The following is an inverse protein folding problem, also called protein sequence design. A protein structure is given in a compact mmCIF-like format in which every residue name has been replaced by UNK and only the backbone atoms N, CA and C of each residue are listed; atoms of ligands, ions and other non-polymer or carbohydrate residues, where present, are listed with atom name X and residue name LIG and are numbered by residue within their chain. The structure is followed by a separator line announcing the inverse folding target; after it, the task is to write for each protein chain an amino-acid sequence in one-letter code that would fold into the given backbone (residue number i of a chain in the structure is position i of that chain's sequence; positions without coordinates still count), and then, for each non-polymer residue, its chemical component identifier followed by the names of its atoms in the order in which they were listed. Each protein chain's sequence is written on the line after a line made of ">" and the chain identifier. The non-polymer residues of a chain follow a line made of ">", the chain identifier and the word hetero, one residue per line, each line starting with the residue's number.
data_IF_191647679333
#
_entry.id   IF_191647679333
#
_cell.length_a   1.000
_cell.length_b   1.000
_cell.length_c   1.000
_cell.angle_alpha   90.00
_cell.angle_beta   90.00
_cell.angle_gamma   90.00
#
_symmetry.space_group_name_H-M   'P 1'
#
loop_
_entity.id
_entity.type
_entity.pdbx_description
1 polymer ?
#
# COMPACT_ATOMS: atom_id res chain seq x y z
N UNK A 1 -22.79 13.22 -3.64
CA UNK A 1 -22.49 12.15 -2.78
C UNK A 1 -22.49 10.81 -3.62
N UNK A 2 -21.65 10.15 -3.11
CA UNK A 2 -21.32 8.79 -4.13
C UNK A 2 -21.00 7.51 -3.32
N UNK A 3 -21.69 6.24 -3.61
CA UNK A 3 -21.52 5.00 -2.87
C UNK A 3 -20.56 4.58 -2.50
N UNK A 4 -19.97 4.07 -1.94
CA UNK A 4 -18.97 2.91 -2.08
C UNK A 4 -18.92 2.22 -2.50
N UNK A 5 -17.85 1.52 -3.21
CA UNK A 5 -18.17 -0.01 -3.91
C UNK A 5 -17.96 -0.87 -2.68
N UNK A 6 -18.82 -1.99 -3.23
CA UNK A 6 -18.98 -3.36 -2.55
C UNK A 6 -17.57 -3.83 -1.52
N UNK A 7 -16.88 -4.22 -2.90
CA UNK A 7 -15.22 -4.52 -2.35
C UNK A 7 -14.42 -3.17 -2.01
N UNK A 8 -14.76 -2.00 -2.31
CA UNK A 8 -14.27 -0.99 -1.32
C UNK A 8 -14.77 -1.37 0.63
N UNK A 9 -15.84 -1.50 0.68
CA UNK A 9 -16.44 -1.67 1.65
C UNK A 9 -15.76 -2.92 2.58
N UNK A 10 -15.29 -4.15 1.98
CA UNK A 10 -15.21 -5.17 2.44
C UNK A 10 -13.40 -4.47 3.54
N UNK A 11 -13.05 -3.53 3.14
CA UNK A 11 -11.88 -3.14 3.73
C UNK A 11 -12.39 -2.43 5.30
N UNK A 12 -13.42 -1.89 4.79
CA UNK A 12 -14.56 -1.43 6.81
C UNK A 12 -14.65 -2.79 7.32
N UNK A 13 -15.52 -3.50 6.63
CA UNK A 13 -15.78 -4.85 7.60
C UNK A 13 -15.07 -5.67 7.95
N UNK A 14 -13.59 -5.36 7.47
CA UNK A 14 -12.50 -6.77 7.56
C UNK A 14 -11.47 -5.90 8.89
N UNK A 15 -11.70 -4.80 9.42
CA UNK A 15 -11.03 -4.09 10.47
C UNK A 15 -11.45 -4.89 11.88
N UNK A 16 -9.96 -5.00 12.31
CA UNK A 16 -10.29 -5.51 13.83
C UNK A 16 -9.83 -4.42 14.83
N UNK A 17 -9.61 -4.35 15.78
CA UNK A 17 -9.13 -3.85 17.31
C UNK A 17 -7.43 -3.74 16.77
N UNK A 18 -6.62 -4.96 16.19
CA UNK A 18 -5.13 -5.11 15.94
C UNK A 18 -4.86 -5.01 14.82
N UNK A 19 -5.99 -5.00 13.53
CA UNK A 19 -5.93 -4.71 12.09
C UNK A 19 -6.84 -4.09 11.32
N UNK A 20 -5.97 -2.46 11.12
CA UNK A 20 -6.23 -1.33 10.27
C UNK A 20 -5.98 -1.79 8.68
N UNK A 21 -6.47 -1.53 7.88
CA UNK A 21 -7.04 -1.38 6.94
C UNK A 21 -5.80 -0.56 6.19
N UNK A 22 -4.91 0.36 6.39
CA UNK A 22 -4.26 1.17 6.51
C UNK A 22 -2.67 1.55 5.36
N UNK A 23 -2.19 1.82 4.71
CA UNK A 23 -1.43 1.95 4.12
C UNK A 23 -0.68 3.21 3.94
N UNK A 24 0.34 3.10 5.00
CA UNK A 24 1.49 4.35 5.26
C UNK A 24 2.62 4.40 4.51
N UNK A 25 2.75 5.98 3.62
CA UNK A 25 3.68 6.13 2.73
C UNK A 25 4.39 6.84 3.27
N UNK A 26 6.12 6.89 2.89
CA UNK A 26 6.98 7.31 3.97
C UNK A 26 7.61 8.04 2.52
N UNK A 27 8.12 9.11 2.94
CA UNK A 27 8.96 9.78 1.81
C UNK A 27 9.74 10.99 2.58
N UNK A 28 11.23 10.82 2.28
CA UNK A 28 12.23 12.45 2.51
C UNK A 28 12.44 12.98 2.16
N UNK A 29 12.88 14.35 2.22
CA UNK A 29 13.28 14.97 1.31
C UNK A 29 14.31 16.27 1.25
N UNK A 30 15.12 16.63 0.78
CA UNK A 30 15.95 17.67 0.81
C UNK A 30 15.53 19.17 0.41
N UNK A 31 15.67 19.64 1.35
CA UNK A 31 14.75 21.05 1.38
C UNK A 31 16.22 22.01 0.66
N UNK A 32 17.39 21.57 0.71
CA UNK A 32 18.14 22.39 -0.35
C UNK A 32 17.86 22.84 -1.77
N UNK A 33 16.92 22.36 -2.21
CA UNK A 33 16.51 22.69 -3.62
C UNK A 33 15.48 23.63 -3.10
N UNK A 34 14.69 23.66 -2.55
CA UNK A 34 13.67 24.28 -1.91
C UNK A 34 13.57 25.79 -1.52
N UNK A 35 12.87 26.88 -2.12
CA UNK A 35 13.13 28.14 -2.38
C UNK A 35 13.76 28.65 -0.50
N UNK A 36 15.19 29.30 -0.42
CA UNK A 36 15.52 29.68 0.51
C UNK A 36 16.14 28.38 1.54
N UNK A 37 15.84 27.16 0.58
CA UNK A 37 17.00 26.16 1.33
C UNK A 37 15.72 25.40 2.75
N UNK A 38 15.03 25.53 2.88
CA UNK A 38 14.25 25.25 3.96
C UNK A 38 12.40 25.17 3.09
N UNK A 39 11.60 24.11 4.00
CA UNK A 39 10.51 23.79 3.94
C UNK A 39 9.56 24.14 5.22
N UNK A 40 9.06 25.41 5.35
CA UNK A 40 8.17 25.38 6.53
C UNK A 40 7.04 24.71 6.67
N UNK A 41 6.43 24.30 8.06
CA UNK A 41 5.11 23.78 8.15
C UNK A 41 4.12 24.56 7.33
N UNK A 42 4.12 25.77 7.45
CA UNK A 42 2.84 26.67 6.92
C UNK A 42 3.25 26.63 5.60
N UNK A 43 3.92 26.73 5.07
CA UNK A 43 4.40 26.63 3.06
C UNK A 43 3.65 25.45 3.01
N UNK A 44 3.76 24.45 3.88
CA UNK A 44 3.44 23.06 3.39
C UNK A 44 1.96 22.94 4.00
N UNK A 45 1.54 23.39 4.89
CA UNK A 45 -0.22 23.68 4.83
C UNK A 45 -0.87 24.22 3.77
N UNK A 46 -0.13 25.68 3.34
CA UNK A 46 -0.31 26.35 2.38
C UNK A 46 -0.77 25.21 0.94
N UNK A 47 0.40 24.46 0.87
CA UNK A 47 0.26 24.04 -0.57
C UNK A 47 -0.85 22.97 -0.85
N UNK A 48 -1.20 22.33 0.75
CA UNK A 48 -1.99 21.24 0.60
C UNK A 48 -3.52 21.71 0.31
N UNK A 49 -3.93 22.96 0.99
CA UNK A 49 -4.96 23.76 1.02
C UNK A 49 -5.11 24.02 -0.32
N UNK A 50 -3.99 24.63 -0.76
CA UNK A 50 -4.17 25.35 -2.43
C UNK A 50 -4.64 23.42 -3.65
N UNK A 51 -4.57 22.77 -3.26
CA UNK A 51 -4.87 21.17 -3.82
C UNK A 51 -5.84 20.20 -3.20
N UNK A 52 -6.94 20.72 -2.18
CA UNK A 52 -7.59 20.07 -1.93
C UNK A 52 -8.73 19.81 -2.63
N UNK A 53 -9.39 20.75 -3.72
CA UNK A 53 -9.92 20.63 -5.03
C UNK A 53 -9.96 19.56 -5.79
N UNK A 54 -8.65 19.29 -5.64
CA UNK A 54 -8.08 18.53 -6.13
C UNK A 54 -8.34 16.50 -6.74
N UNK A 55 -8.89 16.54 -5.45
CA UNK A 55 -9.64 14.67 -5.08
C UNK A 55 -10.34 15.18 -4.04
N UNK A 56 -11.92 14.63 -4.39
CA UNK A 56 -12.76 14.44 -3.55
C UNK A 56 -12.31 13.49 -2.31
N UNK A 57 -10.88 13.07 -2.14
CA UNK A 57 -10.73 12.15 -0.82
C UNK A 57 -10.43 12.78 0.01
N UNK A 58 -9.89 14.36 -0.10
CA UNK A 58 -9.59 15.14 0.90
C UNK A 58 -10.82 15.46 1.84
N UNK A 59 -12.15 16.06 1.20
CA UNK A 59 -12.94 16.74 1.87
C UNK A 59 -13.87 15.77 1.94
N UNK A 60 -13.81 14.76 1.49
CA UNK A 60 -14.79 13.13 1.80
C UNK A 60 -14.95 12.72 2.88
N UNK A 61 -15.74 12.08 3.60
CA UNK A 61 -16.12 10.61 4.99
C UNK A 61 -16.98 10.13 4.01
N UNK A 62 -16.78 8.85 5.11
CA UNK A 62 -17.49 7.92 5.24
C UNK A 62 -18.81 8.29 5.90
N UNK A 63 -20.08 7.99 4.87
CA UNK A 63 -21.47 7.67 6.54
C UNK A 63 -21.89 6.78 5.19
N UNK A 64 -22.43 6.02 7.34
CA UNK A 64 -23.21 4.40 7.37
C UNK A 64 -24.55 4.80 7.21
N UNK A 65 -25.16 3.58 6.24
CA UNK A 65 -26.56 3.55 6.31
C UNK A 65 -27.06 2.79 7.60
N UNK A 66 -27.91 3.70 8.38
CA UNK A 66 -28.88 2.97 9.61
C UNK A 66 -29.33 1.56 8.94
N UNK A 67 -28.91 0.25 10.17
CA UNK A 67 -28.84 -1.12 10.19
C UNK A 67 -27.91 -1.68 9.03
N UNK A 68 -27.22 -1.04 8.66
CA UNK A 68 -26.69 -1.57 7.60
C UNK A 68 -27.65 -1.87 6.13
N UNK A 69 -28.46 -1.23 5.62
CA UNK A 69 -29.19 -1.92 4.88
C UNK A 69 -28.76 -1.19 3.40
N UNK A 70 -27.68 -0.56 3.25
CA UNK A 70 -26.65 -0.42 2.25
C UNK A 70 -25.70 -0.11 2.27
N UNK A 71 -24.47 0.37 1.22
CA UNK A 71 -22.94 0.28 1.41
C UNK A 71 -22.77 1.85 1.67
N UNK A 72 -21.82 2.43 2.51
CA UNK A 72 -22.20 3.45 2.86
C UNK A 72 -22.03 4.76 2.16
N UNK A 73 -21.75 5.83 1.66
CA UNK A 73 -21.65 6.98 0.99
C UNK A 73 -20.56 8.00 1.82
N UNK A 74 -19.98 8.28 0.60
CA UNK A 74 -18.82 9.69 0.25
C UNK A 74 -19.79 10.95 0.54
N UNK A 75 -20.06 11.50 1.48
CA UNK A 75 -20.46 12.94 1.57
C UNK A 75 -18.95 13.96 2.21
N UNK A 76 -19.51 15.02 1.68
CA UNK A 76 -18.68 16.39 2.18
C UNK A 76 -18.64 16.20 3.89
N UNK A 77 -17.48 16.54 4.24
CA UNK A 77 -17.50 16.85 5.47
C UNK A 77 -17.54 18.57 5.84
N UNK A 78 -18.78 18.75 6.33
CA UNK A 78 -19.13 20.05 6.95
C UNK A 78 -18.07 20.90 8.16
N UNK A 79 -17.16 19.30 8.79
CA UNK A 79 -16.93 20.02 9.86
C UNK A 79 -15.01 19.86 9.46
N UNK A 80 -14.67 19.56 7.99
CA UNK A 80 -13.19 19.41 7.71
C UNK A 80 -12.50 20.82 8.12
N UNK A 81 -11.32 20.12 8.88
CA UNK A 81 -10.33 20.77 9.53
C UNK A 81 -9.11 20.14 8.87
N UNK A 82 -8.31 21.17 8.36
CA UNK A 82 -7.03 20.52 7.55
C UNK A 82 -6.07 19.94 8.55
N UNK A 83 -5.93 21.43 10.00
CA UNK A 83 -4.52 20.76 10.69
C UNK A 83 -4.94 19.67 11.53
N UNK A 84 -6.04 19.08 11.63
CA UNK A 84 -6.59 17.78 12.06
C UNK A 84 -5.68 16.74 11.09
N UNK A 85 -5.72 17.11 9.95
CA UNK A 85 -5.38 16.06 8.42
C UNK A 85 -3.42 16.04 8.83
N UNK A 86 -3.35 17.47 8.57
CA UNK A 86 -1.95 17.69 8.50
C UNK A 86 -1.30 18.45 9.37
N UNK A 87 0.28 17.18 10.47
CA UNK A 87 0.63 17.58 11.97
C UNK A 87 1.90 17.55 11.58
N UNK A 88 2.76 17.55 12.15
CA UNK A 88 3.96 18.45 12.40
C UNK A 88 4.16 17.60 13.88
N UNK A 89 5.25 16.98 13.73
CA UNK A 89 6.06 16.31 14.91
C UNK A 89 7.50 16.51 14.71
N UNK A 90 8.15 16.61 15.45
CA UNK A 90 10.02 16.43 15.99
C UNK A 90 10.12 15.10 16.67
N UNK A 91 11.51 14.47 15.53
CA UNK A 91 11.99 13.11 16.47
C UNK A 91 12.52 13.72 17.95
N UNK A 92 12.92 13.09 18.67
CA UNK A 92 13.80 13.38 20.30
C UNK A 92 14.84 13.31 19.66
N UNK A 93 16.18 14.01 20.25
CA UNK A 93 17.22 14.13 19.74
C UNK A 93 17.75 12.77 19.99
N UNK A 94 18.58 11.74 19.47
CA UNK A 94 19.24 12.24 18.29
C UNK A 94 18.54 12.09 16.94
N UNK A 95 17.64 11.72 16.98
CA UNK A 95 16.72 11.77 15.65
C UNK A 95 17.55 10.65 14.86
N UNK A 96 17.89 10.15 14.91
CA UNK A 96 18.36 8.81 14.43
C UNK A 96 17.24 7.60 13.65
N UNK A 97 17.56 6.74 12.93
CA UNK A 97 17.07 5.70 12.15
C UNK A 97 15.78 5.18 12.81
N UNK A 98 16.56 4.80 13.89
CA UNK A 98 15.76 3.99 14.68
C UNK A 98 14.48 4.36 15.66
N UNK A 99 14.55 5.66 15.68
CA UNK A 99 13.53 6.87 16.45
C UNK A 99 12.82 6.97 15.04
N UNK A 100 12.85 7.18 13.90
CA UNK A 100 12.33 7.54 12.93
C UNK A 100 11.78 6.12 12.88
N UNK A 101 11.89 4.77 12.58
CA UNK A 101 11.63 3.76 12.10
C UNK A 101 10.16 3.62 13.19
N UNK A 102 10.72 3.63 14.85
CA UNK A 102 9.39 3.84 15.61
C UNK A 102 8.63 4.93 15.99
N UNK A 103 8.52 6.02 15.19
CA UNK A 103 7.69 6.75 15.21
C UNK A 103 6.37 6.45 14.18
N UNK A 104 7.20 5.87 13.00
CA UNK A 104 6.38 5.62 11.80
C UNK A 104 5.51 4.51 11.86
N UNK A 105 6.17 3.49 12.44
CA UNK A 105 5.36 2.76 12.80
C UNK A 105 4.02 2.97 14.06
N UNK A 106 4.19 3.68 14.73
CA UNK A 106 3.32 4.26 15.83
C UNK A 106 2.08 4.92 15.14
N UNK A 107 2.54 5.97 14.20
CA UNK A 107 1.67 6.65 13.16
C UNK A 107 0.77 5.39 12.52
N UNK A 108 1.45 4.27 11.40
CA UNK A 108 0.75 3.25 10.92
C UNK A 108 -0.12 2.81 12.10
N UNK A 109 0.20 2.29 13.12
CA UNK A 109 -0.62 1.31 14.04
C UNK A 109 -1.75 1.82 14.37
N UNK A 110 -1.70 2.94 14.86
CA UNK A 110 -3.33 3.74 14.77
C UNK A 110 -4.39 3.74 13.69
N UNK A 111 -5.64 2.90 14.49
CA UNK A 111 -6.56 3.59 13.41
C UNK A 111 -7.23 4.71 12.73
N UNK A 112 -7.15 4.99 11.53
CA UNK A 112 -7.86 6.45 11.05
C UNK A 112 -9.53 6.38 11.54
N UNK A 113 -9.96 7.54 11.98
CA UNK A 113 -11.39 7.99 12.55
C UNK A 113 -12.13 7.73 11.00
N UNK A 114 -12.82 6.90 11.32
CA UNK A 114 -13.76 6.24 10.41
C UNK A 114 -14.67 7.81 9.82
N UNK A 115 -15.17 8.51 11.13
CA UNK A 115 -15.95 9.44 10.90
C UNK A 115 -15.34 10.74 10.27
N UNK A 116 -14.21 10.84 9.70
CA UNK A 116 -13.50 12.00 8.87
C UNK A 116 -12.97 11.36 7.77
N UNK A 117 -12.43 12.67 6.84
CA UNK A 117 -11.99 11.84 5.57
C UNK A 117 -10.43 10.75 6.30
N UNK A 118 -10.23 9.94 5.39
CA UNK A 118 -9.88 8.58 5.44
C UNK A 118 -8.29 8.98 5.20
N UNK A 119 -7.26 10.15 5.14
CA UNK A 119 -6.24 9.98 5.57
C UNK A 119 -5.50 10.98 6.47
N UNK A 120 -4.26 10.79 6.88
CA UNK A 120 -3.84 11.52 7.80
C UNK A 120 -2.19 11.97 6.97
N UNK A 121 -1.86 13.42 7.27
CA UNK A 121 -0.02 13.37 6.92
C UNK A 121 0.56 13.95 8.14
N UNK A 122 1.97 13.34 7.84
CA UNK A 122 2.62 13.95 9.24
C UNK A 122 3.91 13.95 8.69
N UNK A 123 4.43 15.71 8.74
CA UNK A 123 5.51 16.21 8.75
C UNK A 123 6.23 16.37 9.83
N UNK A 124 7.48 15.40 10.18
CA UNK A 124 8.33 14.95 11.04
C UNK A 124 9.99 15.50 10.43
N UNK A 125 10.09 16.10 11.44
CA UNK A 125 11.50 16.98 11.76
C UNK A 125 12.35 16.70 12.30
N UNK A 126 13.54 16.49 12.04
CA UNK A 126 14.58 16.56 13.34
C UNK A 126 15.43 15.12 12.36
N UNK A 127 15.81 14.99 11.61
CA UNK A 127 16.38 13.52 11.18
C UNK A 127 17.97 13.72 11.32
N UNK A 128 18.18 14.44 12.13
CA UNK A 128 19.61 15.01 12.37
C UNK A 128 20.76 13.92 12.15
N UNK A 129 20.49 12.86 13.05
CA UNK A 129 21.26 11.95 13.34
C UNK A 129 21.23 10.84 12.40
N UNK A 130 20.95 10.61 11.00
CA UNK A 130 20.60 9.77 9.84
C UNK A 130 21.89 10.38 8.57
N UNK A 131 23.02 9.70 8.88
CA UNK A 131 24.47 9.80 7.99
C UNK A 131 24.03 10.50 7.24
N UNK A 132 23.09 9.64 6.33
CA UNK A 132 23.18 9.62 4.44
C UNK A 132 22.02 10.91 3.70
N UNK A 133 21.64 11.40 5.15
CA UNK A 133 20.99 12.83 4.71
C UNK A 133 21.27 13.95 4.81
N UNK A 134 20.62 14.55 3.47
CA UNK A 134 21.25 16.37 3.44
C UNK A 134 20.65 16.93 4.78
N UNK A 135 21.34 18.13 5.28
CA UNK A 135 21.15 18.70 6.53
C UNK A 135 20.19 19.33 6.72
N UNK A 136 18.82 19.44 7.75
CA UNK A 136 17.54 19.39 7.57
C UNK A 136 16.54 18.80 6.82
N UNK A 137 17.13 17.62 6.36
CA UNK A 137 15.81 16.68 5.79
C UNK A 137 14.53 16.89 6.89
N UNK A 138 13.94 16.66 5.92
CA UNK A 138 12.66 15.95 6.97
C UNK A 138 11.84 15.37 6.13
N UNK A 139 10.95 14.58 6.73
CA UNK A 139 9.98 12.98 6.06
C UNK A 139 8.46 13.71 6.03
N UNK A 140 7.84 13.08 5.10
CA UNK A 140 6.55 12.87 4.97
C UNK A 140 5.72 11.67 5.26
N UNK A 141 5.17 11.30 6.08
CA UNK A 141 4.48 10.22 6.54
C UNK A 141 2.71 10.74 5.98
N UNK A 142 2.66 9.99 5.10
CA UNK A 142 1.07 9.97 4.17
C UNK A 142 0.04 8.51 4.32
N UNK A 143 -1.12 8.75 5.49
CA UNK A 143 -1.15 7.54 5.76
C UNK A 143 -2.88 7.44 4.97
N UNK A 144 -3.26 6.29 5.15
CA UNK A 144 -4.48 6.22 3.59
C UNK A 144 -5.06 5.23 4.15
N UNK A 145 -6.78 4.91 4.16
CA UNK A 145 -7.26 4.19 4.32
C UNK A 145 -7.69 3.14 2.92
N UNK A 146 -7.61 1.99 2.57
CA UNK A 146 -7.78 1.57 1.41
C UNK A 146 -8.97 1.64 1.08
N UNK A 147 -9.60 1.94 1.68
CA UNK A 147 -11.19 2.37 1.19
C UNK A 147 -11.62 3.77 0.35
N UNK A 148 -10.39 4.38 0.86
CA UNK A 148 -10.43 5.69 -0.03
C UNK A 148 -9.09 6.17 -1.22
N UNK A 149 -8.34 4.97 -1.60
CA UNK A 149 -7.40 4.43 -2.60
C UNK A 149 -8.56 4.07 -3.73
N UNK A 150 -8.25 5.41 -4.68
CA UNK A 150 -9.55 4.74 -6.09
C UNK A 150 -8.33 4.55 -7.46
N UNK A 151 -8.39 2.98 -7.22
CA UNK A 151 -7.70 2.46 -8.31
C UNK A 151 -8.05 3.31 -9.91
N UNK A 152 -9.20 3.27 -9.86
CA UNK A 152 -9.69 3.44 -11.59
C UNK A 152 -9.15 4.94 -11.70
N UNK A 153 -8.81 6.11 -11.03
CA UNK A 153 -8.91 7.39 -11.06
C UNK A 153 -7.29 7.43 -10.94
N UNK A 154 -6.69 6.73 -10.36
CA UNK A 154 -4.77 6.55 -10.32
C UNK A 154 -4.78 7.81 -9.15
N UNK A 155 -5.77 8.67 -8.97
CA UNK A 155 -5.41 9.75 -7.50
C UNK A 155 -5.25 9.53 -6.42
N UNK A 156 -3.65 9.16 -6.32
CA UNK A 156 -3.49 9.41 -4.96
C UNK A 156 -3.27 10.64 -4.43
N UNK A 157 -3.33 10.36 -3.13
CA UNK A 157 -3.37 11.99 -2.56
C UNK A 157 -1.83 12.51 -2.90
N UNK A 158 -1.16 11.39 -2.77
CA UNK A 158 0.74 11.60 -2.57
C UNK A 158 0.93 12.31 -4.39
N UNK A 159 0.40 12.19 -5.38
CA UNK A 159 0.57 12.05 -6.98
C UNK A 159 0.23 14.10 -6.82
N UNK A 160 -0.99 14.46 -5.92
CA UNK A 160 -1.64 15.31 -5.94
C UNK A 160 -0.42 16.42 -5.25
N UNK A 161 0.23 16.13 -4.38
CA UNK A 161 1.10 17.09 -3.84
C UNK A 161 2.23 17.68 -4.53
N UNK A 162 2.77 16.52 -5.88
CA UNK A 162 4.05 16.35 -5.89
C UNK A 162 4.38 17.55 -7.34
N UNK A 163 5.51 17.95 -7.74
CA UNK A 163 5.79 18.13 -8.89
C UNK A 163 6.47 17.78 -9.71
N UNK A 164 6.91 17.58 -10.57
CA UNK A 164 8.48 17.00 -11.82
C UNK A 164 9.27 18.23 -11.78
N UNK A 165 9.22 19.37 -11.72
CA UNK A 165 10.51 20.17 -11.50
C UNK A 165 10.46 21.11 -10.17
N UNK A 166 11.72 21.73 -10.31
CA UNK A 166 12.14 22.01 -8.59
C UNK A 166 11.52 23.71 -8.29
N UNK A 167 10.71 24.08 -9.43
CA UNK A 167 9.89 25.71 -9.43
C UNK A 167 8.38 25.15 -8.48
N UNK A 168 8.29 25.40 -7.47
CA UNK A 168 7.18 25.11 -6.86
C UNK A 168 6.11 26.06 -8.10
N UNK A 169 5.02 25.15 -7.99
CA UNK A 169 3.63 25.67 -8.62
C UNK A 169 2.85 27.09 -8.22
N UNK A 170 2.74 27.81 -8.81
CA UNK A 170 2.08 28.89 -8.19
C UNK A 170 1.05 27.90 -7.54
N UNK A 171 0.28 28.71 -5.94
CA UNK A 171 -0.91 28.50 -5.61
C UNK A 171 -2.30 28.83 -6.50
N UNK A 172 -2.71 27.44 -6.28
CA UNK A 172 -3.94 28.06 -7.94
C UNK A 172 -4.89 28.81 -6.62
N UNK A 173 -5.83 29.63 -6.98
CA UNK A 173 -6.73 30.66 -6.65
C UNK A 173 -7.65 29.34 -5.74
N UNK A 174 -7.91 29.64 -5.00
CA UNK A 174 -8.80 28.82 -3.84
C UNK A 174 -10.12 29.16 -3.59
N UNK A 175 -11.01 29.04 -4.81
CA UNK A 175 -12.50 29.34 -4.57
C UNK A 175 -13.29 28.88 -2.69
N UNK A 176 -13.79 29.57 -2.75
CA UNK A 176 -14.36 29.42 -1.24
C UNK A 176 -15.04 28.25 -1.31
N UNK A 177 -15.11 27.09 -0.88
CA UNK A 177 -16.23 25.61 -0.45
C UNK A 177 -17.10 26.09 0.98
N UNK A 178 -18.11 25.73 -0.17
CA UNK A 178 -19.05 25.61 1.03
C UNK A 178 -19.84 24.04 0.73
N UNK A 179 -19.34 23.19 1.62
CA UNK A 179 -19.68 21.73 2.28
C UNK A 179 -21.27 21.65 1.78
N UNK A 180 -21.82 20.16 0.76
CA UNK A 180 -23.03 20.23 0.64
C UNK A 180 -23.33 19.87 2.10
N UNK A 181 -24.90 20.28 2.36
CA UNK A 181 -25.61 18.95 3.63
C UNK A 181 -25.72 17.50 3.78
N UNK A 182 -25.21 16.50 4.70
CA UNK A 182 -25.14 15.39 4.31
C UNK A 182 -26.01 14.92 4.53
N UNK A 183 -27.23 14.33 3.31
CA UNK A 183 -28.25 13.36 3.48
C UNK A 183 -28.17 12.98 5.07
N UNK A 184 -30.00 12.76 5.28
CA UNK A 184 -30.17 12.70 6.77
C UNK A 184 -30.08 11.07 6.63
N UNK A 185 -30.28 10.80 8.06
CA UNK A 185 -30.21 9.16 8.37
C UNK A 185 -31.26 8.44 8.12
N UNK A 186 -32.61 9.04 8.17
CA UNK A 186 -33.87 8.85 7.15
C UNK A 186 -33.61 8.83 5.69
N UNK A 187 -33.43 9.68 5.26
CA UNK A 187 -33.26 9.93 3.70
C UNK A 187 -32.44 8.43 2.91
N UNK A 188 -31.28 8.25 3.85
CA UNK A 188 -30.02 6.88 3.37
C UNK A 188 -30.85 5.45 3.50
N UNK A 189 -31.93 5.56 5.13
CA UNK A 189 -32.48 4.08 5.44
C UNK A 189 -33.75 4.14 4.34
N UNK A 190 -34.28 5.08 3.98
CA UNK A 190 -35.39 5.31 2.78
C UNK A 190 -34.97 4.90 1.58
N UNK A 191 -33.86 5.42 1.09
CA UNK A 191 -32.96 5.33 -0.30
C UNK A 191 -32.52 3.34 -0.25
N UNK A 192 -31.84 2.79 1.41
CA UNK A 192 -31.56 1.56 1.12
C UNK A 192 -32.66 0.37 0.93
N UNK A 193 -33.54 1.01 1.90
CA UNK A 193 -35.15 0.21 1.74
C UNK A 193 -35.69 0.12 0.10
N UNK A 194 -35.80 1.42 -0.22
CA UNK A 194 -36.09 1.52 -2.01
C UNK A 194 -35.12 0.68 -2.92
N UNK A 195 -33.91 0.71 -2.48
CA UNK A 195 -32.71 -0.26 -3.84
C UNK A 195 -33.56 -1.33 -3.27
N UNK A 196 -33.25 -2.13 -2.45
CA UNK A 196 -33.28 -3.25 -1.88
C UNK A 196 -34.76 -4.02 -2.41
N UNK A 197 -35.89 -3.08 -2.09
CA UNK A 197 -37.09 -3.39 -2.66
C UNK A 197 -37.39 -3.34 -4.35
N UNK A 198 -36.40 -2.80 -4.99
CA UNK A 198 -36.33 -2.52 -6.35
C UNK A 198 -35.53 -3.48 -7.45
N UNK A 199 -34.62 -3.80 -5.86
CA UNK A 199 -33.93 -4.98 -6.99
C UNK A 199 -33.86 -5.92 -5.89
N UNK A 200 -34.78 -6.93 -5.97
CA UNK A 200 -34.58 -8.48 -5.24
C UNK A 200 -33.66 -9.03 -5.46
N UNK A 201 -32.80 -9.26 -6.75
CA UNK A 201 -31.49 -9.84 -7.20
C UNK A 201 -30.37 -9.35 -6.02
N UNK A 202 -30.75 -8.32 -5.21
CA UNK A 202 -29.68 -7.88 -4.35
C UNK A 202 -30.05 -8.69 -3.21
N UNK A 203 -31.36 -9.34 -3.22
CA UNK A 203 -30.81 -9.94 -1.58
C UNK A 203 -30.67 -11.52 -2.10
N UNK A 204 -31.28 -12.13 -3.17
CA UNK A 204 -30.44 -12.91 -3.60
C UNK A 204 -29.33 -13.00 -4.78
N UNK A 205 -28.89 -12.16 -4.52
CA UNK A 205 -27.60 -11.60 -5.13
C UNK A 205 -25.92 -12.35 -4.39
N UNK A 206 -25.93 -11.77 -3.53
CA UNK A 206 -24.91 -12.00 -2.57
C UNK A 206 -24.80 -14.05 -2.48
N UNK A 207 -25.48 -14.61 -2.35
CA UNK A 207 -26.19 -15.95 -1.80
C UNK A 207 -25.99 -16.48 -3.30
N UNK A 208 -26.31 -15.63 -4.39
CA UNK A 208 -26.28 -16.16 -5.66
C UNK A 208 -24.73 -16.44 -6.07
N UNK A 209 -24.67 -14.95 -6.04
CA UNK A 209 -22.57 -14.57 -6.07
C UNK A 209 -21.83 -15.90 -5.65
N UNK A 210 -22.52 -15.52 -4.14
CA UNK A 210 -21.59 -16.81 -3.10
C UNK A 210 -21.85 -18.43 -3.79
N UNK A 211 -22.76 -18.43 -4.22
CA UNK A 211 -22.68 -20.29 -5.08
C UNK A 211 -22.18 -19.91 -6.44
N UNK A 212 -22.63 -19.08 -6.99
CA UNK A 212 -22.01 -19.26 -8.63
C UNK A 212 -20.68 -18.99 -9.15
N UNK A 213 -19.85 -17.64 -8.34
CA UNK A 213 -18.87 -17.31 -8.25
C UNK A 213 -17.65 -16.99 -6.98
N UNK A 214 -18.28 -16.81 -6.28
CA UNK A 214 -17.36 -17.00 -4.50
C UNK A 214 -17.03 -18.27 -4.85
N UNK A 215 -17.85 -19.76 -4.76
CA UNK A 215 -17.81 -20.88 -3.95
C UNK A 215 -17.20 -21.51 -5.33
N UNK A 216 -17.06 -21.47 -6.23
CA UNK A 216 -16.11 -22.15 -7.67
C UNK A 216 -14.55 -21.78 -7.16
N UNK A 217 -14.58 -19.86 -7.30
CA UNK A 217 -13.71 -19.37 -7.04
C UNK A 217 -12.65 -19.51 -6.21
N UNK A 218 -13.53 -19.74 -4.98
CA UNK A 218 -12.42 -19.95 -3.64
C UNK A 218 -12.26 -21.72 -3.51
N UNK A 219 -13.70 -22.41 -4.52
CA UNK A 219 -12.86 -23.62 -4.62
C UNK A 219 -11.25 -24.15 -5.57
N UNK A 220 -11.47 -23.26 -6.52
CA UNK A 220 -10.55 -23.57 -7.59
C UNK A 220 -9.34 -23.33 -6.90
N UNK A 221 -9.59 -21.75 -6.51
CA UNK A 221 -8.15 -21.35 -5.23
C UNK A 221 -7.98 -22.14 -3.88
N UNK A 222 -8.55 -22.76 -3.94
CA UNK A 222 -9.03 -23.67 -2.58
C UNK A 222 -7.96 -25.24 -2.87
N UNK A 223 -8.31 -25.69 -4.23
CA UNK A 223 -8.06 -27.14 -4.86
C UNK A 223 -6.83 -26.34 -5.05
N UNK A 224 -6.36 -24.86 -6.13
CA UNK A 224 -5.04 -25.27 -6.54
C UNK A 224 -3.81 -24.73 -5.31
N UNK A 225 -4.56 -24.30 -4.01
CA UNK A 225 -4.15 -24.01 -2.58
C UNK A 225 -3.90 -25.51 -1.78
N UNK A 226 -4.50 -26.30 -1.98
CA UNK A 226 -4.46 -27.61 -1.05
C UNK A 226 -3.65 -28.80 -1.94
N UNK A 227 -3.69 -28.21 -3.42
CA UNK A 227 -2.84 -29.37 -4.62
C UNK A 227 -1.80 -29.19 -4.62
N UNK A 228 -0.77 -27.81 -4.07
CA UNK A 228 0.17 -27.93 -4.17
C UNK A 228 0.63 -28.86 -3.36
N UNK A 229 1.86 -29.67 -3.68
CA UNK A 229 2.57 -30.60 -3.31
C UNK A 229 3.58 -30.51 -1.73
N UNK A 230 3.16 -29.39 -0.86
CA UNK A 230 4.44 -29.15 0.39
C UNK A 230 2.91 -27.74 1.36
N UNK A 231 2.19 -28.98 2.27
CA UNK A 231 1.55 -27.91 3.21
C UNK A 231 2.90 -27.27 3.46
N UNK A 232 2.40 -25.69 4.00
CA UNK A 232 3.16 -24.26 4.48
C UNK A 232 3.71 -24.89 5.35
N UNK A 233 4.91 -24.38 6.08
CA UNK A 233 5.11 -24.73 7.40
C UNK A 233 4.58 -22.88 8.37
N UNK A 234 3.99 -23.43 9.46
CA UNK A 234 3.58 -22.47 10.01
C UNK A 234 4.72 -21.30 10.72
N UNK A 235 4.69 -20.56 10.62
CA UNK A 235 6.00 -19.84 11.29
C UNK A 235 5.29 -18.44 11.78
N UNK A 236 6.37 -17.83 12.60
CA UNK A 236 5.52 -16.57 13.39
C UNK A 236 5.00 -15.47 13.30
N UNK A 237 5.60 -15.41 11.48
CA UNK A 237 4.48 -14.56 10.67
C UNK A 237 3.42 -15.15 10.22
N UNK A 238 2.81 -16.21 10.38
CA UNK A 238 1.40 -16.64 10.56
C UNK A 238 0.55 -16.40 11.57
N UNK A 239 1.13 -16.02 12.61
CA UNK A 239 0.13 -15.78 14.24
C UNK A 239 -0.55 -14.73 13.88
N UNK A 240 -1.50 -14.50 14.39
CA UNK A 240 -2.68 -13.43 14.79
C UNK A 240 -1.66 -12.27 15.22
N UNK A 241 -2.19 -11.56 14.64
CA UNK A 241 -0.97 -10.18 14.90
C UNK A 241 -1.57 -9.11 15.59
N UNK A 242 -0.35 -8.54 16.74
CA UNK A 242 -0.94 -7.83 17.60
C UNK A 242 -1.40 -6.06 16.81
N UNK A 243 -1.71 -5.46 17.77
CA UNK A 243 -1.88 -4.22 17.38
C UNK A 243 -0.48 -3.45 17.24
N UNK A 244 0.46 -3.77 17.63
CA UNK A 244 1.91 -3.13 16.86
C UNK A 244 2.47 -3.40 15.90
N UNK A 245 3.22 -2.66 15.48
CA UNK A 245 3.94 -2.37 14.10
C UNK A 245 4.92 -2.47 14.44
N UNK A 246 6.10 -3.22 13.65
CA UNK A 246 7.71 -2.85 13.55
C UNK A 246 8.15 -2.74 12.15
N UNK A 247 8.75 -1.70 11.86
CA UNK A 247 9.22 -0.86 10.26
C UNK A 247 10.59 -0.94 10.75
N UNK A 248 11.13 -1.66 9.66
CA UNK A 248 12.93 -1.46 9.42
C UNK A 248 13.38 -1.16 8.21
N UNK A 249 13.84 -0.34 7.59
CA UNK A 249 14.65 -0.39 5.70
C UNK A 249 15.83 -0.88 5.65
N UNK A 250 16.43 -1.04 5.00
CA UNK A 250 18.04 -1.41 4.48
C UNK A 250 18.05 -0.25 2.99
N UNK A 251 19.10 0.17 2.62
CA UNK A 251 18.91 0.74 1.35
C UNK A 251 20.50 -0.01 0.87
N UNK A 252 20.36 -0.21 -0.57
CA UNK A 252 20.95 -0.86 -1.32
C UNK A 252 21.66 -0.26 -2.00
N UNK A 253 22.49 -0.54 -2.90
CA UNK A 253 23.08 0.14 -4.14
C UNK A 253 22.07 -0.77 -5.59
N UNK A 254 21.64 -0.12 -6.60
CA UNK A 254 20.83 -0.58 -7.52
C UNK A 254 21.74 -1.49 -8.54
N UNK A 255 22.87 -1.00 -8.10
CA UNK A 255 24.25 -1.62 -8.93
C UNK A 255 24.95 -3.20 -8.31
N UNK A 256 24.68 -3.24 -7.52
CA UNK A 256 24.81 -4.33 -6.89
C UNK A 256 23.92 -5.06 -7.29
N UNK A 257 22.73 -5.10 -7.30
CA UNK A 257 21.87 -5.98 -7.68
C UNK A 257 21.92 -6.34 -9.16
N UNK A 258 22.22 -5.24 -10.05
CA UNK A 258 22.95 -5.86 -11.47
C UNK A 258 23.87 -6.53 -11.44
N UNK A 259 24.85 -6.83 -10.50
CA UNK A 259 25.97 -7.41 -11.15
C UNK A 259 25.64 -8.85 -10.45
N UNK A 260 25.12 -9.22 -8.97
CA UNK A 260 24.38 -10.23 -8.55
C UNK A 260 23.28 -11.22 -9.29
N UNK A 261 22.55 -10.52 -9.88
CA UNK A 261 22.14 -11.53 -11.63
C UNK A 261 22.49 -12.00 -12.29
N UNK A 262 23.95 -11.00 -12.79
CA UNK A 262 24.83 -11.58 -13.95
C UNK A 262 25.66 -12.51 -13.40
N UNK A 263 25.40 -13.41 -12.25
CA UNK A 263 26.20 -14.51 -11.70
C UNK A 263 25.15 -15.91 -12.13
N UNK A 264 23.96 -15.63 -12.32
CA UNK A 264 22.64 -16.61 -12.54
C UNK A 264 22.15 -16.39 -14.10
N UNK A 265 22.64 -17.07 -14.87
CA UNK A 265 21.74 -16.46 -16.22
C UNK A 265 20.52 -16.75 -16.74
N UNK A 266 20.38 -15.52 -17.09
CA UNK A 266 18.56 -15.38 -17.08
C UNK A 266 17.45 -14.53 -16.12
N UNK A 267 18.79 -14.16 -14.66
CA UNK A 267 18.39 -13.63 -13.60
C UNK A 267 17.53 -12.57 -13.97
N UNK A 268 16.39 -11.94 -13.33
CA UNK A 268 15.89 -10.47 -13.30
C UNK A 268 16.50 -9.65 -11.90
N UNK A 269 16.69 -8.30 -11.79
CA UNK A 269 16.58 -7.86 -10.41
C UNK A 269 15.62 -8.27 -9.06
N UNK A 270 13.81 -8.27 -10.07
CA UNK A 270 13.10 -9.22 -9.16
C UNK A 270 13.60 -10.63 -8.43
N UNK A 271 13.98 -11.04 -9.16
CA UNK A 271 15.11 -12.50 -8.75
C UNK A 271 15.87 -12.31 -7.43
N UNK A 272 16.96 -11.86 -7.61
CA UNK A 272 18.13 -11.12 -6.69
C UNK A 272 16.95 -10.39 -5.17
N UNK A 273 16.18 -9.67 -5.32
CA UNK A 273 15.37 -9.25 -4.62
C UNK A 273 14.98 -10.18 -3.83
N UNK A 274 14.28 -11.23 -4.21
CA UNK A 274 13.19 -12.39 -3.47
C UNK A 274 14.79 -12.87 -2.98
N UNK A 275 15.84 -13.30 -3.39
CA UNK A 275 17.12 -13.93 -2.97
C UNK A 275 17.52 -13.69 -1.52
N UNK A 276 17.62 -12.12 -2.04
CA UNK A 276 18.14 -11.28 -0.71
C UNK A 276 17.05 -11.18 0.59
N UNK A 277 15.63 -11.36 0.15
CA UNK A 277 14.78 -11.00 1.52
C UNK A 277 14.72 -12.82 2.27
N UNK A 278 14.94 -13.97 1.22
CA UNK A 278 15.04 -14.75 1.32
C UNK A 278 16.15 -15.30 2.01
N UNK A 279 17.25 -14.73 1.72
CA UNK A 279 18.29 -14.97 2.86
C UNK A 279 17.88 -14.05 4.12
N UNK A 280 17.66 -12.67 4.29
CA UNK A 280 17.18 -12.29 5.54
C UNK A 280 16.44 -12.69 6.37
N UNK A 281 15.50 -13.82 5.71
CA UNK A 281 14.54 -14.24 6.42
C UNK A 281 15.22 -15.56 7.14
N UNK A 282 15.94 -16.58 6.15
CA UNK A 282 16.70 -17.14 6.54
C UNK A 282 17.68 -17.22 7.76
N UNK A 283 18.46 -16.41 7.70
CA UNK A 283 19.34 -15.80 9.06
C UNK A 283 18.43 -15.30 9.82
N UNK A 284 17.50 -14.67 10.01
CA UNK A 284 16.59 -14.38 11.10
C UNK A 284 15.65 -15.89 11.58
N UNK A 285 15.78 -16.57 10.95
CA UNK A 285 14.94 -17.79 11.70
C UNK A 285 15.98 -18.57 12.26
N UNK A 286 17.29 -18.95 11.61
CA UNK A 286 18.12 -19.22 12.31
C UNK A 286 18.39 -19.17 13.27
N UNK A 287 18.32 -17.64 13.11
CA UNK A 287 18.56 -16.78 14.78
C UNK A 287 17.87 -17.50 16.07
N UNK A 288 16.68 -17.15 16.08
CA UNK A 288 15.53 -17.99 16.42
C UNK A 288 15.06 -19.37 16.62
N UNK A 289 15.92 -20.55 16.03
CA UNK A 289 16.21 -21.76 15.98
C UNK A 289 14.94 -21.95 15.82
N UNK A 290 14.38 -21.67 14.65
CA UNK A 290 12.92 -21.37 13.91
C UNK A 290 12.83 -21.84 12.30
N UNK A 291 14.32 -21.99 12.23
CA UNK A 291 14.21 -22.69 10.45
C UNK A 291 13.34 -23.98 10.12
N UNK A 292 12.10 -23.68 9.40
CA UNK A 292 11.84 -24.78 9.05
C UNK A 292 12.04 -26.00 8.19
N UNK A 293 11.94 -27.16 8.17
CA UNK A 293 12.68 -27.96 7.77
C UNK A 293 11.97 -28.19 6.17
N UNK A 294 10.26 -27.60 5.58
CA UNK A 294 10.44 -27.27 4.70
C UNK A 294 10.32 -25.79 4.41
N UNK A 295 10.35 -25.17 2.62
CA UNK A 295 10.44 -24.32 2.12
C UNK A 295 9.13 -23.35 2.74
N UNK A 296 9.79 -21.98 2.71
CA UNK A 296 9.08 -20.68 2.86
C UNK A 296 8.32 -20.04 1.52
N UNK A 297 7.26 -19.66 1.57
CA UNK A 297 6.36 -19.08 0.41
C UNK A 297 6.31 -17.53 0.45
N UNK A 298 6.15 -16.63 -0.48
CA UNK A 298 5.97 -15.85 -0.39
C UNK A 298 4.63 -15.07 -1.45
N UNK A 299 3.84 -14.03 -1.22
CA UNK A 299 2.64 -13.57 -2.32
C UNK A 299 3.48 -12.50 -3.45
N UNK A 300 3.44 -12.43 -4.56
CA UNK A 300 3.91 -11.49 -5.89
C UNK A 300 2.91 -11.01 -6.00
N UNK A 301 3.21 -9.91 -6.33
CA UNK A 301 1.88 -8.98 -7.22
C UNK A 301 2.89 -8.80 -8.42
N UNK A 302 1.99 -9.79 -9.69
CA UNK A 302 2.18 -9.10 -10.87
C UNK A 302 1.62 -8.98 -11.48
N UNK A 303 1.99 -7.67 -12.50
CA UNK A 303 0.94 -6.32 -12.97
C UNK A 303 1.33 -6.96 -14.45
N UNK A 304 -0.10 -7.73 -15.13
CA UNK A 304 -0.27 -7.59 -16.46
C UNK A 304 -1.00 -6.77 -17.41
N UNK A 305 -0.85 -6.49 -18.44
CA UNK A 305 -1.49 -5.63 -19.46
C UNK A 305 -2.39 -6.45 -19.87
N UNK A 306 -3.92 -5.83 -19.69
CA UNK A 306 -5.03 -6.31 -20.36
C UNK A 306 -4.83 -6.51 -22.10
N UNK A 307 -5.03 -7.62 -22.96
CA UNK A 307 -4.79 -7.92 -24.11
C UNK A 307 -5.38 -6.46 -25.26
N UNK A 308 -6.94 -6.21 -24.84
CA UNK A 308 -7.46 -5.34 -25.38
C UNK A 308 -7.52 -4.02 -25.22
N UNK A 309 -6.62 -3.78 -24.13
CA UNK A 309 -6.48 -2.49 -23.46
C UNK A 309 -5.81 -0.87 -24.42
N UNK A 310 -6.15 -0.03 -24.78
CA UNK A 310 -5.98 0.97 -25.39
C UNK A 310 -4.83 1.60 -24.50
N UNK A 311 -3.37 1.96 -25.32
CA UNK A 311 -2.48 3.00 -25.11
C UNK A 311 -3.09 3.82 -23.30
N UNK A 312 -2.41 3.75 -22.21
CA UNK A 312 -3.03 4.36 -21.43
C UNK A 312 -3.54 3.65 -20.35
N UNK A 313 -4.36 1.99 -20.72
CA UNK A 313 -4.88 1.37 -19.31
C UNK A 313 -3.74 0.83 -18.62
N UNK A 314 -4.20 0.79 -16.97
CA UNK A 314 -4.21 0.39 -15.84
C UNK A 314 -3.66 -1.22 -15.87
N UNK A 315 -2.48 -1.86 -15.35
CA UNK A 315 -1.69 -2.90 -15.94
C UNK A 315 -2.98 -4.14 -14.14
N UNK A 316 -3.62 -5.22 -15.13
CA UNK A 316 -4.05 -5.53 -13.96
C UNK A 316 -2.87 -6.58 -12.73
N UNK A 317 -2.87 -6.05 -11.68
CA UNK A 317 -2.61 -6.55 -11.01
C UNK A 317 -3.12 -8.27 -10.19
N UNK A 318 -2.20 -9.30 -10.51
CA UNK A 318 -2.37 -10.49 -9.95
C UNK A 318 -1.11 -11.59 -8.94
N UNK A 319 -1.78 -12.48 -8.01
CA UNK A 319 -0.80 -12.50 -7.46
C UNK A 319 -0.41 -14.12 -7.36
N UNK A 320 1.11 -14.10 -7.76
CA UNK A 320 1.63 -15.52 -7.32
C UNK A 320 2.58 -15.72 -6.39
N UNK A 321 1.95 -17.12 -6.38
CA UNK A 321 3.10 -17.62 -5.06
C UNK A 321 4.45 -18.40 -5.49
N UNK A 322 5.82 -17.83 -4.59
CA UNK A 322 6.97 -18.30 -5.13
C UNK A 322 7.25 -18.66 -4.03
N UNK A 323 8.19 -20.17 -4.23
CA UNK A 323 9.08 -20.44 -2.68
C UNK A 323 10.51 -19.53 -3.37
N UNK A 324 10.73 -19.27 -1.83
CA UNK A 324 11.29 -18.44 -1.41
C UNK A 324 13.04 -19.32 -1.05
N UNK A 325 12.99 -20.86 -0.93
CA UNK A 325 14.44 -21.49 -1.09
C UNK A 325 15.52 -21.23 0.17
N UNK A 326 13.97 -21.00 1.50
CA UNK A 326 15.35 -20.74 2.72
C UNK A 326 16.04 -22.15 3.52
N UNK A 327 15.91 -23.08 2.83
CA UNK A 327 16.17 -24.69 3.24
C UNK A 327 17.64 -24.28 2.09
N UNK A 328 17.51 -23.68 1.70
CA UNK A 328 19.16 -23.68 0.69
C UNK A 328 19.63 -22.21 1.61
N UNK A 329 20.87 -23.01 1.70
CA UNK A 329 21.76 -22.08 2.43
C UNK A 329 23.05 -21.51 0.74
N UNK A 330 23.39 -21.85 0.63
CA UNK A 330 23.83 -21.16 -0.37
C UNK A 330 23.64 -19.93 -1.14
N UNK A 331 23.60 -18.97 -1.19
CA UNK A 331 23.04 -17.38 -1.29
C UNK A 331 22.49 -17.84 -3.41
N UNK A 332 24.06 -17.95 -3.96
CA UNK A 332 23.84 -18.27 -5.73
C UNK A 332 22.79 -19.55 -5.63
N UNK A 333 22.61 -20.65 -4.85
CA UNK A 333 21.65 -21.59 -5.58
C UNK A 333 20.38 -21.38 -5.68
N UNK A 334 20.11 -20.75 -4.13
CA UNK A 334 19.50 -20.09 -3.99
C UNK A 334 18.48 -19.04 -5.06
N UNK A 335 19.55 -18.38 -5.32
CA UNK A 335 18.97 -17.46 -6.77
C UNK A 335 18.56 -18.22 -7.59
N UNK A 336 19.46 -18.94 -8.02
CA UNK A 336 18.84 -20.13 -9.07
C UNK A 336 17.96 -20.83 -9.32
N UNK A 337 17.44 -21.16 -7.76
CA UNK A 337 15.89 -21.81 -7.29
C UNK A 337 14.90 -20.99 -7.59
N UNK A 338 15.15 -19.60 -6.91
CA UNK A 338 13.83 -18.44 -7.15
C UNK A 338 13.60 -17.86 -8.64
N UNK A 339 14.91 -17.84 -9.30
CA UNK A 339 14.79 -18.01 -10.84
C UNK A 339 14.01 -19.03 -11.53
N UNK A 340 14.30 -20.17 -11.25
CA UNK A 340 13.59 -21.45 -12.16
C UNK A 340 12.53 -21.70 -11.92
N UNK A 341 11.68 -20.83 -10.70
CA UNK A 341 9.92 -21.05 -10.67
C UNK A 341 9.55 -19.98 -11.67
N UNK A 342 10.35 -18.22 -10.98
CA UNK A 342 9.90 -17.17 -12.38
C UNK A 342 9.61 -17.09 -13.39
N UNK A 343 11.35 -17.89 -14.22
CA UNK A 343 10.93 -18.56 -15.41
C UNK A 343 9.85 -19.45 -15.71
N UNK A 344 9.41 -20.41 -14.97
CA UNK A 344 8.17 -21.63 -15.55
C UNK A 344 7.13 -20.82 -15.14
N UNK A 345 7.04 -19.50 -14.59
CA UNK A 345 5.48 -18.81 -14.38
C UNK A 345 4.53 -18.56 -15.71
N UNK A 346 3.76 -18.56 -16.24
CA UNK A 346 2.92 -17.96 -16.93
C UNK A 346 2.52 -16.74 -16.98
N UNK A 347 2.30 -16.36 -15.49
CA UNK A 347 2.22 -15.39 -14.96
C UNK A 347 3.12 -13.90 -15.04
N UNK A 348 4.59 -14.38 -14.64
CA UNK A 348 5.97 -13.36 -14.68
C UNK A 348 6.32 -13.31 -16.14
N UNK A 349 5.72 -14.66 -17.06
CA UNK A 349 6.20 -14.03 -18.50
C UNK A 349 5.33 -13.14 -18.71
N UNK A 350 3.96 -12.96 -18.74
CA UNK A 350 3.46 -12.10 -18.77
C UNK A 350 3.54 -10.87 -18.73
N UNK A 351 4.27 -10.21 -17.41
CA UNK A 351 4.39 -9.19 -16.51
C UNK A 351 4.91 -7.97 -17.09
N UNK A 352 4.24 -6.85 -17.06
CA UNK A 352 4.50 -5.48 -17.47
C UNK A 352 6.09 -5.42 -16.69
N UNK A 353 7.23 -4.97 -17.86
CA UNK A 353 8.35 -4.45 -17.84
C UNK A 353 8.27 -3.10 -16.32
N UNK A 354 9.23 -3.13 -15.63
CA UNK A 354 9.43 -2.13 -14.92
C UNK A 354 9.59 -0.82 -15.49
N UNK A 355 10.25 -0.39 -16.45
CA UNK A 355 10.02 0.77 -17.33
C UNK A 355 8.37 1.19 -17.70
N UNK A 356 7.80 0.27 -18.26
CA UNK A 356 6.24 0.44 -18.47
C UNK A 356 5.28 0.54 -17.40
N UNK A 357 5.69 -0.06 -16.19
CA UNK A 357 5.08 0.31 -14.85
C UNK A 357 5.30 1.74 -15.01
N UNK A 358 6.46 2.30 -15.15
CA UNK A 358 6.77 3.95 -14.56
C UNK A 358 6.38 4.61 -15.68
N UNK A 359 6.35 4.13 -16.80
CA UNK A 359 5.81 5.41 -17.98
C UNK A 359 4.10 5.34 -17.73
N UNK A 360 3.55 4.53 -17.45
CA UNK A 360 2.27 3.86 -17.24
C UNK A 360 1.74 4.86 -15.66
N UNK A 361 2.55 4.75 -14.56
CA UNK A 361 2.47 5.43 -13.24
C UNK A 361 2.28 6.78 -13.53
N UNK A 362 2.94 7.67 -14.63
CA UNK A 362 2.84 8.86 -14.72
C UNK A 362 3.78 9.46 -13.45
N UNK A 363 4.99 9.58 -13.22
CA UNK A 363 5.65 10.39 -12.05
C UNK A 363 5.44 9.84 -10.40
N UNK A 364 4.39 8.80 -10.50
CA UNK A 364 4.06 8.68 -8.87
C UNK A 364 4.14 7.11 -8.20
N UNK A 365 5.52 6.91 -7.79
CA UNK A 365 5.94 5.39 -7.25
C UNK A 365 4.95 5.44 -5.70
N UNK A 366 4.43 6.18 -5.00
CA UNK A 366 4.13 6.49 -4.09
C UNK A 366 2.40 5.97 -4.64
N UNK A 367 1.36 6.25 -5.48
CA UNK A 367 0.16 6.04 -5.96
C UNK A 367 0.79 4.36 -6.44
N UNK A 368 1.46 3.86 -7.02
CA UNK A 368 1.76 2.52 -7.34
C UNK A 368 1.92 1.50 -5.93
N UNK A 369 2.25 2.09 -5.10
CA UNK A 369 2.45 1.25 -3.63
C UNK A 369 0.90 1.26 -3.01
N UNK A 370 0.75 2.46 -3.08
CA UNK A 370 -0.98 2.62 -2.59
C UNK A 370 -1.99 1.68 -3.14
N UNK A 371 -1.76 1.43 -4.65
CA UNK A 371 -2.69 0.55 -5.17
C UNK A 371 -2.45 -0.66 -4.52
N UNK A 372 -0.91 -1.07 -5.05
CA UNK A 372 -0.55 -2.37 -4.25
C UNK A 372 -0.85 -2.53 -3.09
N UNK A 373 -1.07 -1.99 -1.63
CA UNK A 373 -1.72 -2.47 -0.64
C UNK A 373 -2.96 -2.13 -0.60
N UNK A 374 -3.59 -2.23 -1.58
CA UNK A 374 -4.56 -1.87 -1.60
C UNK A 374 -5.50 -3.68 -2.13
N UNK A 375 -4.73 -3.69 -3.05
CA UNK A 375 -4.80 -5.06 -3.72
C UNK A 375 -4.07 -6.59 -2.80
N UNK A 376 -3.12 -6.14 -1.66
CA UNK A 376 -2.42 -6.66 -0.70
C UNK A 376 -3.13 -6.92 -0.25
N UNK A 377 -4.22 -5.87 0.63
CA UNK A 377 -5.30 -6.49 1.54
C UNK A 377 -6.49 -7.02 0.87
N UNK A 378 -7.00 -6.91 -0.38
CA UNK A 378 -7.95 -7.42 -0.93
C UNK A 378 -7.66 -9.15 -0.93
N UNK A 379 -6.75 -9.20 -1.62
CA UNK A 379 -5.69 -10.79 -1.51
C UNK A 379 -6.05 -11.24 0.01
N UNK A 380 -5.57 -10.82 1.08
CA UNK A 380 -5.90 -11.14 2.62
C UNK A 380 -7.19 -11.09 3.16
N UNK A 381 -8.17 -10.39 2.91
CA UNK A 381 -9.55 -10.45 3.23
C UNK A 381 -10.32 -12.37 2.94
N UNK A 382 -9.87 -12.85 1.89
CA UNK A 382 -10.00 -14.26 1.80
C UNK A 382 -9.67 -15.51 2.36
N UNK A 383 -8.39 -15.14 3.33
CA UNK A 383 -7.84 -15.91 4.01
C UNK A 383 -8.38 -16.65 5.54
N UNK A 384 -8.88 -17.68 5.10
CA UNK A 384 -8.89 -18.19 6.50
C UNK A 384 -7.92 -18.66 7.59
N UNK A 385 -8.10 -18.29 9.42
CA UNK A 385 -7.85 -18.72 9.76
C UNK A 385 -6.54 -19.84 9.72
N UNK A 386 -6.47 -21.07 9.19
CA UNK A 386 -5.99 -21.96 9.18
C UNK A 386 -5.60 -22.70 9.08
N UNK A 387 -5.33 -22.04 7.06
CA UNK A 387 -4.38 -21.99 6.11
C UNK A 387 -3.65 -20.89 5.31
N UNK A 388 -2.26 -20.72 6.12
CA UNK A 388 -1.64 -19.54 4.94
C UNK A 388 -1.51 -19.56 4.11
N UNK A 389 -2.22 -18.49 3.38
CA UNK A 389 -1.70 -18.53 1.83
C UNK A 389 0.08 -18.65 1.25
N UNK A 390 0.58 -18.17 2.21
CA UNK A 390 2.15 -17.74 1.75
C UNK A 390 2.37 -17.70 3.72
N UNK A 391 3.86 -17.20 3.61
CA UNK A 391 4.23 -17.14 4.58
C UNK A 391 4.58 -15.34 4.72
N UNK A 392 4.50 -14.81 4.27
CA UNK A 392 4.96 -13.32 3.90
C UNK A 392 4.52 -13.10 2.63
N UNK A 393 4.54 -11.59 2.34
CA UNK A 393 4.26 -11.09 1.24
C UNK A 393 5.58 -10.17 0.81
N UNK A 394 5.99 -10.14 -0.21
CA UNK A 394 6.97 -9.55 -1.03
C UNK A 394 6.40 -8.78 -2.06
N UNK A 395 6.56 -7.45 -2.24
CA UNK A 395 6.09 -6.52 -3.04
C UNK A 395 7.74 -5.49 -3.85
N UNK A 396 7.74 -5.76 -5.19
CA UNK A 396 8.67 -5.02 -5.63
C UNK A 396 7.65 -3.72 -6.71
N UNK A 397 8.39 -2.46 -6.33
CA UNK A 397 7.88 -1.26 -7.11
C UNK A 397 8.75 -0.52 -7.63
N UNK A 398 8.70 -0.28 -8.63
CA UNK A 398 9.91 1.01 -9.41
C UNK A 398 10.09 1.92 -8.64
N UNK A 399 10.99 2.52 -8.41
CA UNK A 399 10.96 4.18 -8.36
C UNK A 399 10.86 4.62 -9.23
N UNK A 400 10.28 5.97 -9.02
CA UNK A 400 10.56 7.38 -10.22
C UNK A 400 11.49 7.00 -11.03
N UNK A 401 11.15 7.11 -11.74
CA UNK A 401 12.45 7.70 -13.60
C UNK A 401 12.65 8.90 -13.18
N UNK A 402 12.22 10.21 -12.96
CA UNK A 402 12.82 11.55 -12.48
C UNK A 402 12.39 12.02 -11.39
N UNK A 403 13.47 13.02 -10.86
CA UNK A 403 13.20 13.76 -9.58
C UNK A 403 12.44 14.07 -9.15
N UNK A 404 11.91 13.84 -7.91
CA UNK A 404 10.04 14.33 -7.43
C UNK A 404 10.56 15.34 -6.40
N UNK A 405 9.86 16.47 -6.71
CA UNK A 405 9.49 17.85 -5.88
C UNK A 405 8.55 18.22 -4.74
N UNK A 406 8.79 17.96 -3.64
CA UNK A 406 7.66 18.71 -2.58
C UNK A 406 7.54 20.41 -2.74
N UNK A 407 6.93 21.58 -3.12
CA UNK A 407 7.37 22.78 -2.87
C UNK A 407 8.52 23.08 -3.13
N UNK A 408 9.24 22.04 -4.35
CA UNK A 408 10.73 22.85 -4.60
C UNK A 408 11.80 21.47 -3.51
N UNK A 409 11.68 21.15 -2.84
CA UNK A 409 11.90 20.14 -1.80
C UNK A 409 12.52 18.86 -2.47
N UNK A 410 13.74 18.25 -3.35
CA UNK A 410 13.79 16.96 -3.64
C UNK A 410 13.00 15.45 -2.89
N UNK A 411 12.65 15.15 -3.43
CA UNK A 411 12.49 13.19 -2.84
C UNK A 411 13.34 12.53 -2.94
N UNK A 412 14.16 12.36 -1.97
CA UNK A 412 15.62 11.61 -1.60
C UNK A 412 15.36 9.80 -1.36
N UNK A 413 14.06 10.01 -0.94
CA UNK A 413 14.00 8.30 -0.26
C UNK A 413 12.56 8.42 -0.57
N UNK A 414 12.21 6.85 -1.01
CA UNK A 414 10.58 6.73 -0.63
C UNK A 414 10.56 4.94 -0.18
N UNK A 415 9.54 4.62 0.60
CA UNK A 415 9.13 3.15 1.05
C UNK A 415 7.44 3.37 1.16
N UNK A 416 6.75 2.16 1.91
CA UNK A 416 5.63 2.05 2.30
C UNK A 416 5.66 1.52 3.11
N UNK A 417 4.55 1.52 4.33
CA UNK A 417 4.13 0.55 5.11
C UNK A 417 2.61 0.01 4.87
N UNK A 418 2.74 -1.42 4.54
CA UNK A 418 1.56 -2.29 4.01
C UNK A 418 0.67 -2.95 5.41
N UNK A 419 -0.56 -2.66 5.01
CA UNK A 419 -1.38 -3.76 5.83
C UNK A 419 -0.71 -5.15 5.93
N UNK A 420 -0.65 -5.31 7.40
CA UNK A 420 -1.10 -6.85 7.75
C UNK A 420 -1.98 -7.43 8.95
N UNK A 421 -2.32 -8.82 8.44
CA UNK A 421 -3.60 -9.26 8.98
C UNK A 421 -2.87 -10.44 9.58
N UNK A 422 -3.95 -11.26 10.69
CA UNK A 422 -3.47 -12.28 11.09
C UNK A 422 -3.78 -13.33 9.78
N UNK A 423 -2.74 -14.09 10.12
CA UNK A 423 -2.19 -15.45 9.12
C UNK A 423 -1.09 -14.89 7.97
N UNK A 424 -1.28 -13.62 7.57
CA UNK A 424 0.24 -13.02 7.19
C UNK A 424 0.56 -11.11 8.10
N UNK A 425 1.63 -11.70 8.59
CA UNK A 425 2.23 -10.69 9.39
C UNK A 425 3.21 -9.94 8.81
N UNK A 426 4.02 -10.55 7.87
CA UNK A 426 4.63 -9.79 7.16
C UNK A 426 4.75 -9.40 5.48
N UNK A 427 5.51 -8.40 5.47
CA UNK A 427 5.28 -7.38 4.00
C UNK A 427 6.49 -6.91 3.81
#
# INVERSE_FOLDING_TARGET
>A
MRQLSKNDALFLSSESAHSSSNVSLIQIYDPSTAPGGRLRFKDFLSLVESRLHRSHVFRHKLQTVPLGLDEPYWVEDENFDLEYHVRNIALPKPGDWRQFCIQASRIHARPLDLNRPLWEIYVIEGLDAIDDLPKDSFALLTKLHNAAIDVKRGTAIITLLHDIVPQPSKPEPTEPWFPASPPSPLELACRGLARTVTSPRRLAGPVWEALTHALPAARSFATELLQGPETLPLTRFNAIVSPYRVFETRRFQLDEFREIRRLVPGAKINDVVLAVCAGGLRAYLERNEELPESDLSTLLPVYLREPEAGAGSRPEVQWERIMLGVTIADPLQRLAFIRAQTAASTLMSRAVGARELTDIGTHAPAATLAITGKMLGRALLGVGRRAPLANCAITNVPGPSVPIYLNGARMTYFSAVMPINDGLGLV
#
